data_IF_192069526268
#
_entry.id   IF_192069526268
#
_cell.length_a   1.000
_cell.length_b   1.000
_cell.length_c   1.000
_cell.angle_alpha   90.00
_cell.angle_beta   90.00
_cell.angle_gamma   90.00
#
_symmetry.space_group_name_H-M   'P 1'
#
loop_
_entity.id
_entity.type
_entity.pdbx_description
1 polymer ?
#
# COMPACT_ATOMS: atom_id res chain seq x y z
N UNK A 1 -30.06 -15.72 10.99
CA UNK A 1 -30.82 -16.85 10.75
C UNK A 1 -29.62 -17.74 9.93
N UNK A 2 -29.41 -18.62 10.35
CA UNK A 2 -28.14 -19.51 10.28
C UNK A 2 -28.86 -20.73 8.59
N UNK A 3 -27.86 -20.45 7.63
CA UNK A 3 -28.09 -21.32 6.37
C UNK A 3 -27.35 -22.43 7.00
N UNK A 4 -28.42 -23.82 7.20
CA UNK A 4 -28.25 -25.03 6.78
C UNK A 4 -27.55 -25.38 6.18
N UNK A 5 -26.00 -25.73 5.41
CA UNK A 5 -25.51 -26.49 4.68
C UNK A 5 -25.40 -27.44 4.21
N UNK A 6 -26.31 -27.93 2.69
CA UNK A 6 -26.99 -29.33 2.11
C UNK A 6 -25.63 -29.62 1.49
N UNK A 7 -25.32 -30.79 2.34
CA UNK A 7 -23.77 -31.81 2.05
C UNK A 7 -24.61 -32.28 0.54
N UNK A 8 -25.55 -32.31 0.16
CA UNK A 8 -26.18 -32.98 -1.62
C UNK A 8 -26.15 -31.98 -2.43
N UNK A 9 -25.40 -31.01 -2.28
CA UNK A 9 -26.04 -29.66 -3.58
C UNK A 9 -24.12 -30.39 -4.54
N UNK A 10 -23.24 -31.12 -4.15
CA UNK A 10 -22.03 -31.18 -4.50
C UNK A 10 -21.82 -32.93 -5.54
N UNK A 11 -23.49 -33.57 -5.28
CA UNK A 11 -23.09 -35.06 -6.15
C UNK A 11 -23.35 -34.52 -7.45
N UNK A 12 -22.56 -34.70 -8.30
CA UNK A 12 -22.78 -34.29 -9.96
C UNK A 12 -23.57 -35.54 -9.83
N UNK A 13 -24.80 -35.50 -10.62
CA UNK A 13 -25.42 -36.95 -11.13
C UNK A 13 -24.76 -37.74 -12.30
N UNK A 14 -24.38 -36.86 -13.14
CA UNK A 14 -23.38 -37.02 -14.40
C UNK A 14 -22.49 -38.47 -14.15
N UNK A 15 -22.00 -39.18 -12.75
CA UNK A 15 -21.07 -40.40 -12.90
C UNK A 15 -21.78 -41.27 -12.56
N UNK A 16 -23.00 -41.68 -12.92
CA UNK A 16 -23.97 -43.08 -12.68
C UNK A 16 -22.92 -43.68 -13.46
N UNK A 17 -21.44 -44.86 -13.72
CA UNK A 17 -21.58 -46.04 -14.17
C UNK A 17 -22.70 -46.87 -14.41
N UNK A 18 -23.94 -46.49 -15.76
CA UNK A 18 -24.06 -47.40 -15.99
C UNK A 18 -24.11 -48.81 -16.33
N UNK A 19 -24.53 -49.95 -15.51
CA UNK A 19 -24.30 -50.72 -15.22
C UNK A 19 -24.94 -51.59 -16.59
N UNK A 20 -24.47 -51.64 -17.30
CA UNK A 20 -24.94 -52.19 -18.82
C UNK A 20 -23.87 -53.90 -18.77
N UNK A 21 -24.69 -54.96 -18.42
CA UNK A 21 -24.85 -56.64 -18.75
C UNK A 21 -23.56 -56.85 -19.35
N UNK A 22 -22.43 -57.44 -18.60
CA UNK A 22 -21.53 -58.71 -19.42
C UNK A 22 -22.22 -59.42 -19.69
N UNK A 23 -22.02 -59.60 -21.73
CA UNK A 23 -22.12 -60.79 -22.38
C UNK A 23 -21.79 -62.08 -22.08
N UNK A 24 -22.60 -63.10 -22.39
CA UNK A 24 -21.64 -64.14 -21.89
C UNK A 24 -20.82 -64.74 -23.09
N UNK A 25 -19.35 -65.56 -22.38
CA UNK A 25 -18.80 -66.04 -23.11
C UNK A 25 -19.13 -67.32 -23.74
N UNK A 26 -19.48 -67.47 -25.42
CA UNK A 26 -20.20 -67.80 -26.06
C UNK A 26 -19.73 -68.46 -26.82
N UNK A 27 -18.81 -69.53 -26.97
CA UNK A 27 -17.90 -70.12 -28.67
C UNK A 27 -19.16 -70.62 -29.22
N UNK A 28 -19.76 -69.94 -30.04
CA UNK A 28 -20.34 -70.04 -31.01
C UNK A 28 -19.83 -70.69 -32.31
N UNK A 29 -19.62 -71.42 -32.35
CA UNK A 29 -19.44 -72.55 -33.80
C UNK A 29 -20.06 -72.52 -34.36
N UNK A 30 -20.77 -71.39 -35.37
CA UNK A 30 -21.54 -71.58 -36.86
C UNK A 30 -20.70 -71.19 -38.05
N UNK A 31 -20.58 -72.19 -38.72
CA UNK A 31 -20.35 -72.09 -40.03
C UNK A 31 -21.90 -71.75 -40.84
N UNK A 32 -22.41 -70.93 -41.62
CA UNK A 32 -22.91 -71.03 -42.58
C UNK A 32 -22.40 -69.33 -43.56
N UNK A 33 -22.25 -69.93 -44.68
CA UNK A 33 -21.92 -68.94 -46.13
C UNK A 33 -22.39 -67.78 -46.00
N UNK A 34 -22.09 -66.63 -45.93
CA UNK A 34 -22.12 -65.18 -46.50
C UNK A 34 -21.36 -64.23 -46.46
N UNK A 35 -20.59 -64.23 -47.86
CA UNK A 35 -18.92 -63.17 -48.67
C UNK A 35 -18.34 -63.08 -47.27
N UNK A 36 -17.32 -63.87 -46.86
CA UNK A 36 -16.18 -63.08 -46.69
C UNK A 36 -15.53 -63.07 -47.76
N UNK A 37 -16.15 -62.14 -48.44
CA UNK A 37 -14.91 -61.49 -49.29
C UNK A 37 -13.93 -60.50 -48.25
N UNK A 38 -12.80 -60.51 -48.92
CA UNK A 38 -11.71 -59.86 -48.18
C UNK A 38 -12.42 -58.08 -48.48
N UNK A 39 -12.31 -57.08 -47.56
CA UNK A 39 -12.68 -56.16 -47.65
C UNK A 39 -12.27 -55.23 -49.05
N UNK A 40 -13.02 -54.53 -49.70
CA UNK A 40 -12.48 -54.66 -51.16
C UNK A 40 -11.75 -53.47 -51.04
N UNK A 41 -10.26 -53.38 -51.50
CA UNK A 41 -9.45 -51.94 -50.89
C UNK A 41 -10.34 -50.49 -50.86
N UNK A 42 -11.51 -50.12 -51.80
CA UNK A 42 -12.38 -49.51 -51.93
C UNK A 42 -13.25 -49.07 -50.84
N UNK A 43 -13.75 -50.08 -50.15
CA UNK A 43 -14.40 -49.84 -48.94
C UNK A 43 -13.47 -49.31 -47.70
N UNK A 44 -12.60 -50.03 -47.77
CA UNK A 44 -11.42 -50.04 -46.64
C UNK A 44 -10.44 -48.01 -46.90
N UNK A 45 -10.55 -47.88 -47.97
CA UNK A 45 -10.02 -46.64 -48.42
C UNK A 45 -11.22 -45.38 -48.00
N UNK A 46 -12.62 -45.79 -48.22
CA UNK A 46 -13.52 -45.03 -47.87
C UNK A 46 -14.02 -45.20 -46.12
N UNK A 47 -13.69 -46.05 -45.85
CA UNK A 47 -13.56 -46.10 -43.84
C UNK A 47 -12.46 -44.86 -43.35
N UNK A 48 -11.54 -45.15 -44.16
CA UNK A 48 -10.22 -44.31 -43.72
C UNK A 48 -10.45 -42.82 -43.66
N UNK A 49 -11.37 -42.59 -45.23
CA UNK A 49 -11.35 -41.09 -45.40
C UNK A 49 -12.54 -40.35 -44.67
N UNK A 50 -13.59 -41.42 -44.10
CA UNK A 50 -14.48 -40.98 -43.41
C UNK A 50 -14.03 -41.09 -41.79
N UNK A 51 -12.91 -41.57 -41.11
CA UNK A 51 -12.04 -41.53 -40.09
C UNK A 51 -11.50 -40.17 -39.87
N UNK A 52 -11.00 -40.63 -40.96
CA UNK A 52 -10.12 -38.59 -41.38
C UNK A 52 -11.15 -37.74 -41.08
N UNK A 53 -12.44 -37.45 -41.59
CA UNK A 53 -12.99 -36.56 -41.96
C UNK A 53 -13.88 -36.30 -40.40
N UNK A 54 -14.00 -37.39 -39.74
CA UNK A 54 -14.09 -37.36 -38.16
C UNK A 54 -13.38 -36.88 -37.57
N UNK A 55 -12.16 -37.23 -37.85
CA UNK A 55 -11.12 -36.80 -37.23
C UNK A 55 -10.83 -35.50 -36.89
N UNK A 56 -11.07 -34.57 -38.27
CA UNK A 56 -11.15 -33.50 -38.62
C UNK A 56 -12.07 -32.20 -37.87
N UNK A 57 -12.92 -32.91 -37.75
CA UNK A 57 -13.94 -32.53 -37.03
C UNK A 57 -14.09 -32.58 -35.79
N UNK A 58 -13.90 -33.61 -35.27
CA UNK A 58 -13.60 -33.77 -33.32
C UNK A 58 -12.52 -32.32 -33.28
N UNK A 59 -11.60 -33.10 -33.64
CA UNK A 59 -10.39 -31.61 -33.75
C UNK A 59 -10.64 -30.09 -34.45
N UNK A 60 -11.53 -30.14 -34.86
CA UNK A 60 -12.88 -28.17 -35.17
C UNK A 60 -13.07 -28.34 -34.02
N UNK A 61 -14.03 -28.94 -33.49
CA UNK A 61 -14.93 -28.87 -31.71
C UNK A 61 -13.67 -28.87 -30.82
N UNK A 62 -13.29 -29.80 -30.09
CA UNK A 62 -11.75 -29.50 -29.47
C UNK A 62 -11.06 -27.75 -29.41
N UNK A 63 -10.85 -27.54 -30.88
CA UNK A 63 -10.12 -26.23 -30.86
C UNK A 63 -11.23 -25.15 -30.39
N UNK A 64 -12.35 -25.48 -30.95
CA UNK A 64 -13.91 -24.57 -30.35
C UNK A 64 -13.92 -24.32 -28.41
N UNK A 65 -13.53 -25.96 -28.19
CA UNK A 65 -14.30 -26.25 -26.79
C UNK A 65 -12.87 -25.05 -26.10
N UNK A 66 -11.68 -25.22 -26.51
CA UNK A 66 -10.32 -24.57 -26.07
C UNK A 66 -10.24 -23.06 -26.47
N UNK A 67 -10.81 -22.62 -27.13
CA UNK A 67 -11.28 -21.43 -27.28
C UNK A 67 -11.74 -20.62 -25.76
N UNK A 68 -13.39 -21.27 -25.89
CA UNK A 68 -14.29 -20.70 -25.19
C UNK A 68 -14.30 -21.38 -23.90
N UNK A 69 -13.05 -22.69 -23.29
CA UNK A 69 -12.31 -22.57 -22.34
C UNK A 69 -11.46 -21.12 -21.76
N UNK A 70 -10.36 -20.64 -22.19
CA UNK A 70 -9.33 -19.87 -22.24
C UNK A 70 -10.58 -18.40 -22.53
N UNK A 71 -11.43 -18.31 -23.03
CA UNK A 71 -12.29 -16.84 -22.20
C UNK A 71 -13.02 -17.04 -21.28
N UNK A 72 -13.41 -18.47 -20.37
CA UNK A 72 -13.89 -18.70 -19.44
C UNK A 72 -13.01 -18.25 -18.65
N UNK A 73 -11.84 -18.84 -18.31
CA UNK A 73 -10.83 -18.98 -17.56
C UNK A 73 -9.99 -16.97 -17.53
N UNK A 74 -9.95 -16.93 -18.63
CA UNK A 74 -9.59 -15.48 -18.56
C UNK A 74 -10.68 -13.79 -17.98
N UNK A 75 -12.15 -14.72 -17.87
CA UNK A 75 -13.00 -13.91 -17.28
C UNK A 75 -13.09 -13.99 -15.91
N UNK A 76 -12.50 -15.78 -15.50
CA UNK A 76 -12.15 -16.06 -14.20
C UNK A 76 -11.47 -15.24 -13.19
N UNK A 77 -10.39 -15.24 -14.22
CA UNK A 77 -9.09 -14.70 -14.03
C UNK A 77 -9.42 -12.57 -13.02
N UNK A 78 -9.90 -12.13 -14.36
CA UNK A 78 -10.50 -10.62 -14.12
C UNK A 78 -11.53 -10.83 -12.80
N UNK A 79 -12.18 -11.54 -12.83
CA UNK A 79 -13.48 -11.74 -11.37
C UNK A 79 -12.33 -12.13 -9.87
N UNK A 80 -11.43 -12.98 -10.30
CA UNK A 80 -10.25 -12.68 -9.06
C UNK A 80 -9.66 -11.48 -8.90
N UNK A 81 -9.17 -11.14 -9.51
CA UNK A 81 -8.39 -9.48 -9.67
C UNK A 81 -9.43 -8.94 -9.08
N UNK A 82 -10.35 -8.49 -9.65
CA UNK A 82 -11.44 -7.28 -9.13
C UNK A 82 -11.95 -7.65 -7.98
N UNK A 83 -12.10 -8.93 -7.38
CA UNK A 83 -12.72 -9.54 -5.65
C UNK A 83 -11.14 -8.18 -4.89
N UNK A 84 -10.31 -9.36 -5.19
CA UNK A 84 -9.10 -8.96 -4.45
C UNK A 84 -8.86 -7.52 -4.17
N UNK A 85 -8.76 -6.95 -5.23
CA UNK A 85 -8.69 -5.39 -5.87
C UNK A 85 -9.75 -4.58 -4.83
N UNK A 86 -11.00 -5.14 -5.16
CA UNK A 86 -11.89 -4.03 -4.07
C UNK A 86 -11.60 -4.80 -2.73
N UNK A 87 -11.17 -5.89 -2.48
CA UNK A 87 -11.00 -6.18 -1.13
C UNK A 87 -9.98 -4.94 -0.01
N UNK A 88 -8.75 -5.16 -1.04
CA UNK A 88 -7.65 -4.20 -0.68
C UNK A 88 -8.15 -2.88 -0.73
N UNK A 89 -8.55 -2.25 -1.53
CA UNK A 89 -9.04 -0.88 -1.69
C UNK A 89 -9.71 -0.59 -0.87
N UNK A 90 -10.70 -1.06 -0.54
CA UNK A 90 -11.90 -0.87 0.89
C UNK A 90 -10.94 -0.63 1.79
N UNK A 91 -10.22 -1.93 2.36
CA UNK A 91 -9.56 -1.54 3.33
C UNK A 91 -8.39 -0.09 3.63
N UNK A 92 -7.60 -0.15 2.14
CA UNK A 92 -6.56 0.95 2.47
C UNK A 92 -7.58 2.69 2.31
N UNK A 93 -8.48 2.73 1.61
CA UNK A 93 -9.71 3.53 2.11
C UNK A 93 -10.05 3.73 3.33
N UNK A 94 -10.40 2.92 3.52
CA UNK A 94 -11.19 2.59 5.19
C UNK A 94 -9.74 3.57 6.57
N UNK A 95 -8.58 2.65 6.14
CA UNK A 95 -7.41 3.72 7.12
C UNK A 95 -7.08 4.65 6.79
N UNK A 96 -6.85 5.11 5.39
CA UNK A 96 -6.64 6.48 5.23
C UNK A 96 -7.80 7.65 5.73
N UNK A 97 -9.08 7.11 5.53
CA UNK A 97 -10.38 7.98 6.44
C UNK A 97 -10.10 7.81 7.85
N UNK A 98 -9.23 7.00 8.48
CA UNK A 98 -9.38 7.20 9.79
C UNK A 98 -8.20 7.83 10.17
N UNK A 99 -7.36 7.76 9.14
CA UNK A 99 -6.00 8.61 9.66
C UNK A 99 -6.54 10.17 9.62
N UNK A 100 -7.07 10.57 8.25
CA UNK A 100 -7.70 11.58 7.84
C UNK A 100 -8.25 12.49 9.02
N UNK A 101 -9.10 11.71 9.46
CA UNK A 101 -10.02 12.08 10.92
C UNK A 101 -9.54 12.66 11.78
N UNK A 102 -8.24 11.62 12.15
CA UNK A 102 -7.83 11.81 13.11
C UNK A 102 -6.71 13.42 13.23
N UNK A 103 -6.42 13.21 12.01
CA UNK A 103 -5.26 14.76 11.42
C UNK A 103 -6.16 15.68 11.15
N UNK A 104 -7.58 16.05 11.16
CA UNK A 104 -8.32 16.88 10.87
C UNK A 104 -8.86 17.05 12.84
N UNK A 105 -9.28 16.41 13.20
CA UNK A 105 -9.87 16.81 14.68
C UNK A 105 -8.27 17.34 15.42
N UNK A 106 -6.88 16.67 15.21
CA UNK A 106 -5.85 17.03 15.95
C UNK A 106 -5.52 18.86 15.54
N UNK A 107 -5.49 18.85 13.72
CA UNK A 107 -5.31 20.50 13.30
C UNK A 107 -6.58 21.26 13.83
N UNK A 108 -7.49 20.62 14.10
CA UNK A 108 -8.51 21.84 14.84
C UNK A 108 -8.22 22.25 16.35
N UNK A 109 -7.87 21.27 16.97
CA UNK A 109 -7.22 21.76 18.20
C UNK A 109 -6.18 22.39 17.96
N UNK A 110 -5.39 22.28 17.22
CA UNK A 110 -3.60 23.19 17.24
C UNK A 110 -4.22 24.54 16.84
N UNK A 111 -5.13 24.83 15.76
CA UNK A 111 -5.32 25.89 15.14
C UNK A 111 -6.09 26.29 16.41
N UNK A 112 -7.25 25.94 17.39
CA UNK A 112 -7.65 26.19 18.52
C UNK A 112 -6.59 27.37 19.35
N UNK A 113 -5.41 25.97 19.67
CA UNK A 113 -4.51 26.38 20.46
C UNK A 113 -3.61 27.76 20.27
N UNK A 114 -3.66 27.40 18.69
CA UNK A 114 -2.86 28.80 18.39
C UNK A 114 -3.41 30.02 18.25
N UNK A 115 -5.11 30.19 17.96
CA UNK A 115 -5.78 31.29 18.11
C UNK A 115 -5.77 32.06 19.70
N UNK A 116 -5.92 30.67 20.63
CA UNK A 116 -5.54 31.46 22.21
C UNK A 116 -4.13 32.27 22.10
N UNK A 117 -3.29 31.20 21.89
CA UNK A 117 -1.69 31.83 22.25
C UNK A 117 -1.75 33.30 21.14
N UNK A 118 -1.83 33.51 20.26
CA UNK A 118 -2.27 34.45 19.32
C UNK A 118 -2.75 35.79 20.72
N UNK A 119 -3.97 35.27 21.06
CA UNK A 119 -4.77 36.46 21.81
C UNK A 119 -4.17 36.41 23.10
N UNK A 120 -3.91 36.06 23.99
CA UNK A 120 -2.65 36.78 24.93
C UNK A 120 -1.43 37.38 24.61
N UNK A 121 -0.93 36.90 23.48
CA UNK A 121 0.11 37.78 23.23
C UNK A 121 -0.19 38.94 22.80
N UNK A 122 -1.22 39.09 22.33
CA UNK A 122 -2.07 40.47 21.75
C UNK A 122 -2.19 41.19 22.88
N UNK A 123 -3.19 40.82 24.23
CA UNK A 123 -3.40 40.94 25.46
C UNK A 123 -2.13 41.57 26.25
N UNK A 124 -0.98 40.67 26.10
CA UNK A 124 0.39 41.40 26.74
C UNK A 124 0.92 42.52 25.93
N UNK A 125 0.74 42.63 24.51
CA UNK A 125 1.40 43.58 23.71
C UNK A 125 0.43 44.83 23.91
N UNK A 126 -0.81 44.57 24.37
CA UNK A 126 -1.71 45.92 25.01
C UNK A 126 -1.26 46.34 25.91
N UNK A 127 -0.96 45.63 27.04
CA UNK A 127 -0.76 45.80 28.64
C UNK A 127 0.26 46.86 28.69
N UNK A 128 1.62 46.29 27.41
CA UNK A 128 3.08 46.79 27.44
C UNK A 128 2.40 48.32 26.33
N UNK A 129 1.94 48.35 26.02
CA UNK A 129 1.63 49.67 24.98
C UNK A 129 0.68 50.83 25.75
N UNK A 130 0.03 50.16 26.98
CA UNK A 130 -0.93 51.32 27.80
C UNK A 130 -0.09 52.00 29.24
N UNK A 131 1.40 51.21 29.12
CA UNK A 131 2.60 52.00 29.89
C UNK A 131 2.75 53.19 29.01
N UNK A 132 2.27 54.19 30.13
CA UNK A 132 2.75 55.55 29.84
C UNK A 132 3.57 55.91 30.93
N UNK A 133 4.99 56.01 30.24
CA UNK A 133 6.63 56.64 31.99
C UNK A 133 6.32 58.07 31.57
N UNK A 134 5.72 58.82 30.62
CA UNK A 134 5.79 60.45 30.36
C UNK A 134 4.82 61.05 31.15
N UNK A 135 3.76 59.97 32.32
CA UNK A 135 3.02 60.37 32.90
C UNK A 135 3.88 60.66 35.10
N UNK A 136 4.51 59.95 34.73
CA UNK A 136 5.25 59.75 36.18
C UNK A 136 5.75 61.05 36.44
N UNK A 137 5.70 61.10 37.78
CA UNK A 137 6.18 62.37 38.56
C UNK A 137 6.68 61.34 39.94
N UNK A 138 8.00 62.45 40.73
CA UNK A 138 8.41 61.88 41.78
C UNK A 138 7.58 61.38 42.99
N UNK A 139 6.11 61.66 43.30
CA UNK A 139 5.10 61.13 43.84
C UNK A 139 4.73 59.27 43.86
N UNK A 140 4.72 59.35 42.87
CA UNK A 140 4.64 57.86 42.16
C UNK A 140 5.22 57.40 41.58
N UNK A 141 6.50 58.17 41.24
CA UNK A 141 7.35 56.76 40.69
C UNK A 141 7.87 55.48 41.07
N UNK A 142 8.25 55.19 42.66
CA UNK A 142 8.00 54.04 42.97
C UNK A 142 7.43 53.13 42.52
N UNK A 143 6.29 53.61 42.67
CA UNK A 143 4.93 52.48 42.65
C UNK A 143 4.50 52.44 41.17
N UNK A 144 5.12 53.10 40.08
CA UNK A 144 4.37 53.12 38.97
C UNK A 144 5.99 52.12 38.27
N UNK A 145 6.71 52.40 38.44
CA UNK A 145 8.18 51.72 38.18
C UNK A 145 7.79 50.02 38.69
N UNK A 146 7.40 50.01 40.00
CA UNK A 146 7.33 48.53 40.13
C UNK A 146 5.91 47.84 39.33
N UNK A 147 4.88 48.49 38.97
CA UNK A 147 4.08 48.08 38.65
C UNK A 147 4.37 47.79 37.08
N UNK A 148 4.93 48.80 36.48
CA UNK A 148 5.30 48.43 34.89
C UNK A 148 6.50 47.78 34.85
N UNK A 149 7.15 47.36 35.79
CA UNK A 149 8.01 45.96 35.71
C UNK A 149 7.16 44.98 36.02
N UNK A 150 6.37 44.85 36.78
CA UNK A 150 5.38 43.70 36.83
C UNK A 150 5.18 43.26 35.48
N UNK A 151 4.33 44.21 35.32
CA UNK A 151 3.79 44.06 33.21
C UNK A 151 5.00 44.08 32.78
N UNK A 152 6.24 44.02 32.78
CA UNK A 152 7.40 43.38 31.45
C UNK A 152 7.38 41.96 32.27
N UNK A 153 7.67 42.15 33.04
CA UNK A 153 8.13 40.50 33.76
C UNK A 153 6.76 39.52 33.46
N UNK A 154 5.36 40.11 33.31
CA UNK A 154 4.19 39.11 32.84
C UNK A 154 4.69 38.86 31.38
N UNK A 155 4.71 40.00 30.58
CA UNK A 155 4.92 39.74 29.12
C UNK A 155 6.15 38.56 28.36
N UNK A 156 7.05 39.02 29.39
CA UNK A 156 8.36 38.00 29.10
C UNK A 156 7.56 36.82 29.20
N UNK A 157 6.89 36.22 30.13
CA UNK A 157 6.59 35.16 30.63
C UNK A 157 5.69 34.39 29.74
N UNK A 158 4.91 35.12 29.29
CA UNK A 158 3.93 34.87 27.66
C UNK A 158 4.27 34.47 26.82
N UNK A 159 5.27 35.51 26.23
CA UNK A 159 6.35 35.07 25.23
C UNK A 159 7.24 34.14 25.39
N UNK A 160 7.55 33.73 26.53
CA UNK A 160 8.72 32.23 26.38
C UNK A 160 7.27 31.12 26.33
N UNK A 161 6.27 30.92 27.04
CA UNK A 161 5.43 30.35 27.25
C UNK A 161 4.73 29.62 25.72
N UNK A 162 4.39 30.82 25.18
CA UNK A 162 4.08 30.80 23.76
C UNK A 162 5.21 30.22 22.78
N UNK A 163 6.12 30.49 23.02
CA UNK A 163 7.56 30.02 22.15
C UNK A 163 7.77 28.64 22.48
N UNK A 164 7.96 28.26 23.82
CA UNK A 164 7.70 26.81 24.11
C UNK A 164 7.01 26.01 23.34
N UNK A 165 5.26 26.38 23.40
CA UNK A 165 4.33 25.24 22.83
C UNK A 165 4.50 25.42 21.36
N UNK A 166 4.94 26.55 20.55
CA UNK A 166 5.35 26.43 19.31
C UNK A 166 6.31 25.18 18.88
N UNK A 167 6.95 25.05 19.34
CA UNK A 167 8.01 24.52 19.17
C UNK A 167 7.68 22.97 19.35
N UNK A 168 6.83 22.48 20.46
CA UNK A 168 6.31 21.64 20.46
C UNK A 168 5.58 21.05 19.44
N UNK A 169 4.38 21.96 19.23
CA UNK A 169 3.66 21.71 17.46
C UNK A 169 4.62 21.84 16.60
N UNK A 170 5.86 22.28 16.27
CA UNK A 170 6.17 21.84 15.09
C UNK A 170 7.44 20.39 15.58
N UNK A 171 7.03 19.63 16.42
CA UNK A 171 7.89 18.77 16.97
C UNK A 171 7.27 17.44 16.50
N UNK A 172 5.72 17.84 16.87
CA UNK A 172 4.08 16.76 16.88
C UNK A 172 4.12 17.04 15.07
N UNK A 173 4.40 17.61 14.54
CA UNK A 173 3.50 17.79 12.47
C UNK A 173 4.73 17.65 11.83
N UNK A 174 5.72 16.75 12.15
CA UNK A 174 5.96 16.05 10.88
C UNK A 174 5.52 14.37 10.98
N UNK A 175 4.36 14.21 9.62
CA UNK A 175 3.95 13.45 9.51
C UNK A 175 5.42 12.34 8.54
N UNK A 176 6.07 11.96 8.91
CA UNK A 176 6.56 10.90 8.36
C UNK A 176 5.92 9.87 7.94
N UNK A 177 5.73 9.71 5.88
CA UNK A 177 4.49 8.49 6.18
C UNK A 177 4.82 7.13 6.28
N UNK A 178 4.82 6.94 7.96
CA UNK A 178 5.42 5.68 8.10
C UNK A 178 4.63 4.59 7.32
N UNK A 179 5.46 3.87 5.87
CA UNK A 179 5.02 2.93 5.49
C UNK A 179 4.14 1.60 6.58
N UNK A 180 2.99 0.86 6.48
CA UNK A 180 2.63 0.26 7.07
C UNK A 180 3.77 -1.34 7.52
N UNK A 181 4.63 -1.12 7.73
CA UNK A 181 5.04 -2.41 7.95
C UNK A 181 6.26 -1.89 9.32
N UNK A 182 6.15 -1.65 10.70
CA UNK A 182 7.33 -1.83 11.14
C UNK A 182 6.73 -1.91 13.04
N UNK A 183 7.18 -3.17 13.38
CA UNK A 183 6.84 -3.86 14.77
C UNK A 183 8.38 -3.05 16.00
N UNK A 184 7.79 -2.97 17.23
CA UNK A 184 8.37 -2.09 18.04
C UNK A 184 9.65 -1.98 18.15
N UNK A 185 10.34 -0.99 18.72
CA UNK A 185 11.45 -0.43 18.59
C UNK A 185 12.74 -1.23 19.79
N UNK A 186 13.21 -2.21 19.34
CA UNK A 186 14.65 -2.26 20.08
C UNK A 186 15.96 -1.55 19.78
N UNK A 187 16.31 -0.96 19.67
CA UNK A 187 17.94 -0.30 19.77
C UNK A 187 17.75 1.51 19.11
N UNK A 188 18.24 2.05 19.98
CA UNK A 188 18.31 3.69 19.29
C UNK A 188 19.52 3.18 18.39
N UNK A 189 18.99 3.27 17.38
CA UNK A 189 20.13 3.80 15.76
C UNK A 189 19.91 5.14 15.99
N UNK A 190 21.18 5.77 15.54
CA UNK A 190 21.18 7.41 15.62
C UNK A 190 19.98 7.40 13.95
N UNK A 191 19.41 8.95 14.16
CA UNK A 191 18.26 8.93 13.47
C UNK A 191 19.06 9.23 11.52
N UNK A 192 18.70 8.37 11.08
CA UNK A 192 18.92 8.40 9.65
C UNK A 192 18.84 9.79 8.87
N UNK A 193 19.20 10.26 8.44
CA UNK A 193 19.20 11.64 7.60
C UNK A 193 17.52 11.32 6.66
N UNK A 194 16.67 12.45 6.69
CA UNK A 194 15.39 11.72 6.34
C UNK A 194 15.48 12.58 4.62
N UNK A 195 16.59 14.32 4.24
CA UNK A 195 16.92 14.60 3.37
C UNK A 195 17.84 14.17 2.38
N UNK A 196 17.73 13.76 1.42
CA UNK A 196 18.79 13.63 0.52
C UNK A 196 19.65 14.12 0.52
N UNK A 197 20.25 15.44 0.76
CA UNK A 197 21.19 16.76 1.15
C UNK A 197 21.57 16.24 2.12
N UNK A 198 21.27 15.73 3.35
CA UNK A 198 22.40 15.57 4.31
C UNK A 198 22.65 13.76 4.32
N UNK A 199 21.68 12.86 3.63
CA UNK A 199 22.78 11.67 2.70
C UNK A 199 24.09 12.17 1.93
N UNK A 200 24.04 13.27 1.07
CA UNK A 200 25.35 13.23 0.49
C UNK A 200 26.01 14.02 0.98
N UNK A 201 25.54 14.94 2.17
CA UNK A 201 26.79 15.32 2.93
C UNK A 201 27.49 14.15 3.44
N UNK A 202 27.11 13.23 4.34
CA UNK A 202 27.50 12.69 5.17
C UNK A 202 27.96 11.55 3.98
N UNK A 203 27.62 11.30 3.06
CA UNK A 203 28.37 10.22 2.22
C UNK A 203 29.73 10.72 1.66
N UNK A 204 29.64 12.39 1.79
CA UNK A 204 31.09 12.99 1.03
C UNK A 204 31.61 13.46 2.45
N UNK A 205 31.32 13.51 3.53
CA UNK A 205 31.97 13.50 4.70
C UNK A 205 33.04 12.11 5.06
N UNK A 206 32.15 10.50 4.74
CA UNK A 206 32.68 9.83 5.03
C UNK A 206 33.63 9.11 3.96
N UNK A 207 33.73 9.80 2.55
CA UNK A 207 34.14 9.22 1.46
C UNK A 207 35.71 10.31 1.23
N UNK A 208 34.96 11.27 1.88
CA UNK A 208 36.79 12.33 1.73
C UNK A 208 38.06 12.11 1.93
N UNK A 209 38.42 11.13 2.77
CA UNK A 209 39.94 10.59 3.08
C UNK A 209 39.95 9.97 1.78
N UNK A 210 39.23 8.78 1.07
CA UNK A 210 39.61 8.22 0.04
C UNK A 210 39.94 9.48 -1.40
N UNK A 211 39.42 10.32 -1.21
CA UNK A 211 39.35 11.22 -2.48
C UNK A 211 40.92 12.18 -2.35
N UNK A 212 41.13 12.55 -0.83
CA UNK A 212 42.22 13.25 -0.70
C UNK A 212 43.75 12.39 -0.97
N UNK A 213 43.39 10.75 -0.59
CA UNK A 213 44.49 9.91 -1.30
C UNK A 213 44.60 9.67 -2.60
N UNK A 214 43.78 9.57 -3.11
CA UNK A 214 43.37 9.22 -4.72
C UNK A 214 43.98 10.42 -5.08
N UNK A 215 43.65 12.47 -4.96
CA UNK A 215 44.24 13.14 -5.44
C UNK A 215 45.83 13.31 -5.32
N UNK A 216 46.21 12.44 -4.09
CA UNK A 216 47.75 12.68 -3.72
C UNK A 216 48.32 11.72 -4.89
N UNK A 217 47.97 10.23 -5.08
CA UNK A 217 48.41 9.63 -5.80
C UNK A 217 48.65 10.17 -6.95
N UNK A 218 47.04 10.94 -7.73
CA UNK A 218 47.19 11.71 -9.26
C UNK A 218 48.37 12.36 -9.20
N UNK A 219 48.50 13.71 -8.03
CA UNK A 219 49.51 14.36 -8.08
C UNK A 219 51.15 13.63 -8.07
N UNK A 220 51.15 12.76 -7.32
CA UNK A 220 52.48 12.37 -7.63
C UNK A 220 52.64 11.72 -8.90
N UNK A 221 51.54 10.91 -9.42
CA UNK A 221 51.65 10.49 -10.83
C UNK A 221 51.77 11.67 -11.99
N UNK A 222 51.49 12.77 -11.33
CA UNK A 222 51.77 13.91 -12.73
C UNK A 222 52.87 14.36 -12.22
N UNK A 223 53.27 14.60 -11.42
CA UNK A 223 55.18 14.81 -10.88
C UNK A 223 55.76 13.98 -11.39
N UNK A 224 55.65 13.14 -11.77
CA UNK A 224 56.62 11.97 -11.53
C UNK A 224 56.74 11.54 -13.13
N UNK A 225 56.11 12.44 -14.29
CA UNK A 225 56.20 12.50 -15.63
C UNK A 225 56.46 13.58 -16.56
#
# INVERSE_FOLDING_TARGET
MSSHFDASEFIDDDLQPSSKSTPPLGYSTSAVGGDRRAPSREETESKVTEMQQRLAELKSEQQRLERERAALEETRRRQAEFATGRVETTQNLTRALTQLEEAEVRHRREAELRSRAVADMREALAKLSALQPDSWNKDNLEVELTRSLAVVDNARMEWNSARARFQELQGEGSPTPSSPNSAPPSGSVPPIPQKFSDLCRLGFAINWPLFVLGLLIFLMLWIRK
#
